data_IF_098145952764
#
_entry.id   IF_098145952764
#
_cell.length_a   1.000
_cell.length_b   1.000
_cell.length_c   1.000
_cell.angle_alpha   90.00
_cell.angle_beta   90.00
_cell.angle_gamma   90.00
#
_symmetry.space_group_name_H-M   'P 1'
#
loop_
_entity.id
_entity.type
_entity.pdbx_description
1 polymer ?
#
# COMPACT_ATOMS: atom_id res chain seq x y z
N UNK A 1 23.24 18.61 -34.63
CA UNK A 1 24.53 17.52 -34.47
C UNK A 1 23.58 17.30 -32.87
N UNK A 2 22.48 16.21 -32.40
CA UNK A 2 22.50 15.65 -31.34
C UNK A 2 23.66 15.59 -30.18
N UNK A 3 23.63 16.29 -28.91
CA UNK A 3 24.87 16.25 -28.47
C UNK A 3 25.51 14.65 -27.36
N UNK A 4 25.17 13.56 -27.85
CA UNK A 4 25.92 12.57 -28.12
C UNK A 4 26.90 11.57 -28.69
N UNK A 5 28.09 11.00 -28.07
CA UNK A 5 28.84 10.17 -28.82
C UNK A 5 28.29 9.20 -29.99
N UNK A 6 28.86 8.84 -30.69
CA UNK A 6 28.54 8.37 -32.28
C UNK A 6 28.56 6.82 -31.62
N UNK A 7 29.74 6.47 -30.53
CA UNK A 7 29.70 4.59 -30.02
C UNK A 7 27.98 4.84 -29.03
N UNK A 8 27.52 5.66 -28.33
CA UNK A 8 26.24 5.67 -27.99
C UNK A 8 25.17 5.62 -28.86
N UNK A 9 24.96 6.28 -29.96
CA UNK A 9 23.82 6.13 -31.11
C UNK A 9 24.00 5.07 -31.91
N UNK A 10 25.48 4.49 -32.09
CA UNK A 10 25.45 2.68 -32.50
C UNK A 10 25.30 1.83 -31.54
N UNK A 11 24.59 1.96 -30.29
CA UNK A 11 24.78 1.08 -29.17
C UNK A 11 22.96 1.05 -29.24
N UNK A 12 22.51 2.30 -29.59
CA UNK A 12 21.07 2.27 -29.60
C UNK A 12 20.60 1.64 -30.73
N UNK A 13 21.14 1.81 -32.25
CA UNK A 13 20.79 1.36 -33.27
C UNK A 13 20.96 -0.20 -33.28
N UNK A 14 21.84 -0.50 -32.56
CA UNK A 14 21.70 -2.32 -32.58
C UNK A 14 21.07 -2.69 -31.59
N UNK A 15 20.61 -2.10 -30.72
CA UNK A 15 20.09 -2.62 -29.24
C UNK A 15 18.50 -2.63 -30.31
N UNK A 16 18.57 -1.46 -30.83
CA UNK A 16 16.85 -1.59 -31.68
C UNK A 16 16.77 -2.09 -32.62
N UNK A 17 17.67 -2.65 -33.21
CA UNK A 17 17.50 -3.87 -34.53
C UNK A 17 17.61 -5.49 -33.66
N UNK A 18 17.97 -5.65 -32.18
CA UNK A 18 17.87 -6.68 -31.68
C UNK A 18 16.44 -7.11 -31.00
N UNK A 19 16.02 -6.04 -30.20
CA UNK A 19 14.99 -6.25 -29.35
C UNK A 19 13.63 -5.62 -29.64
N UNK A 20 14.26 -4.84 -30.86
CA UNK A 20 13.07 -4.07 -31.40
C UNK A 20 12.14 -2.90 -30.39
N UNK A 21 13.36 -2.06 -29.41
CA UNK A 21 13.16 -1.58 -28.52
C UNK A 21 13.66 -0.40 -28.39
N UNK A 22 12.91 0.76 -28.13
CA UNK A 22 13.91 2.04 -27.88
C UNK A 22 13.95 2.91 -26.52
N UNK A 23 12.59 1.90 -25.93
CA UNK A 23 13.36 2.39 -24.25
C UNK A 23 14.35 1.74 -23.59
N UNK A 24 14.66 2.35 -22.32
CA UNK A 24 15.79 1.56 -21.35
C UNK A 24 15.07 0.71 -21.13
N UNK A 25 16.34 -0.40 -20.81
CA UNK A 25 15.72 -1.08 -20.27
C UNK A 25 15.74 -1.56 -18.70
N UNK A 26 14.69 -2.22 -17.86
CA UNK A 26 14.89 -1.62 -16.59
C UNK A 26 15.85 -2.08 -15.56
N UNK A 27 16.85 -1.33 -14.99
CA UNK A 27 18.29 -1.51 -14.12
C UNK A 27 17.72 -2.54 -13.15
N UNK A 28 18.53 -3.82 -13.05
CA UNK A 28 19.24 -4.54 -11.84
C UNK A 28 18.75 -3.49 -10.96
N UNK A 29 18.03 -3.97 -10.08
CA UNK A 29 17.68 -3.29 -8.39
C UNK A 29 18.51 -4.14 -7.45
N UNK A 30 19.39 -3.66 -6.48
CA UNK A 30 20.07 -4.48 -5.37
C UNK A 30 19.06 -4.95 -4.64
N UNK A 31 19.12 -6.46 -4.77
CA UNK A 31 18.21 -7.64 -3.54
C UNK A 31 17.76 -6.72 -2.56
N UNK A 32 16.89 -7.43 -2.08
CA UNK A 32 15.80 -6.85 -1.12
C UNK A 32 16.55 -8.02 0.51
N UNK A 33 16.65 -7.53 1.23
CA UNK A 33 17.28 -7.95 2.35
C UNK A 33 16.03 -8.91 3.39
N UNK A 34 14.58 -8.37 2.86
CA UNK A 34 13.64 -9.18 2.76
C UNK A 34 13.15 -10.54 2.28
N UNK A 35 12.83 -11.76 2.76
CA UNK A 35 12.38 -12.45 2.17
C UNK A 35 10.65 -12.74 1.70
N UNK A 36 9.71 -13.48 1.16
CA UNK A 36 8.63 -13.46 0.59
C UNK A 36 7.85 -13.48 2.30
N UNK A 37 8.25 -14.76 3.17
CA UNK A 37 7.56 -15.23 3.94
C UNK A 37 7.38 -14.13 4.64
N UNK A 38 8.23 -13.76 5.20
CA UNK A 38 8.91 -12.24 6.02
C UNK A 38 7.92 -11.21 5.91
N UNK A 39 7.48 -10.94 4.52
CA UNK A 39 6.72 -9.79 4.37
C UNK A 39 5.12 -10.40 4.07
N UNK A 40 4.95 -11.76 3.85
CA UNK A 40 3.45 -12.25 4.54
C UNK A 40 3.03 -12.76 6.00
N UNK A 41 4.15 -12.59 6.62
CA UNK A 41 4.01 -13.07 8.16
C UNK A 41 4.00 -11.28 8.67
N UNK A 42 4.51 -10.87 8.46
CA UNK A 42 4.33 -8.89 8.59
C UNK A 42 3.07 -8.51 8.20
N UNK A 43 2.34 -8.81 6.99
CA UNK A 43 1.33 -7.92 6.57
C UNK A 43 0.08 -8.82 7.34
N UNK A 44 -0.18 -10.55 7.56
CA UNK A 44 -0.85 -10.90 8.18
C UNK A 44 -0.85 -10.52 9.70
N UNK A 45 -0.11 -10.45 10.35
CA UNK A 45 0.25 -9.50 12.00
C UNK A 45 -0.38 -8.20 11.97
N UNK A 46 -0.23 -7.38 10.83
CA UNK A 46 -0.78 -6.47 11.08
C UNK A 46 -2.71 -6.34 10.79
N UNK A 47 -2.89 -7.14 9.94
CA UNK A 47 -4.21 -7.48 9.71
C UNK A 47 -5.18 -8.22 10.71
N UNK A 48 -4.64 -8.96 11.57
CA UNK A 48 -5.13 -9.83 12.30
C UNK A 48 -5.23 -8.52 13.87
N UNK A 49 -3.95 -7.72 13.67
CA UNK A 49 -4.13 -6.38 14.70
C UNK A 49 -3.99 -4.62 14.24
N UNK A 50 -4.97 -4.53 13.54
CA UNK A 50 -4.85 -2.83 12.88
C UNK A 50 -4.64 -1.93 13.37
N UNK A 51 -4.49 -2.37 14.66
CA UNK A 51 -3.98 -1.08 15.83
C UNK A 51 -2.70 -0.84 16.75
N UNK A 52 -1.86 -1.89 16.01
CA UNK A 52 -0.79 -2.45 17.05
C UNK A 52 0.28 -1.66 16.25
N UNK A 53 1.44 -1.42 17.02
CA UNK A 53 2.77 -0.57 16.39
C UNK A 53 3.14 -1.09 15.70
N UNK A 54 4.34 -0.86 15.10
CA UNK A 54 4.93 -1.23 13.96
C UNK A 54 5.86 -2.47 15.02
N UNK A 55 6.64 -1.85 15.89
CA UNK A 55 7.37 -2.83 16.98
C UNK A 55 6.88 -3.81 17.30
N UNK A 56 5.23 -4.05 17.81
CA UNK A 56 4.63 -5.26 18.45
C UNK A 56 4.38 -6.33 16.92
N UNK A 57 3.86 -5.25 15.33
CA UNK A 57 4.01 -6.22 14.18
C UNK A 57 5.14 -7.33 14.24
N UNK A 58 6.45 -6.34 14.05
CA UNK A 58 7.59 -7.10 14.21
C UNK A 58 8.06 -8.23 15.23
N UNK A 59 7.50 -8.12 16.40
CA UNK A 59 7.55 -9.08 17.43
C UNK A 59 6.63 -9.82 17.11
N UNK A 60 5.03 -9.96 16.84
CA UNK A 60 4.28 -10.68 16.35
C UNK A 60 4.55 -11.77 15.20
N UNK A 61 5.47 -10.93 13.94
CA UNK A 61 5.82 -11.89 13.11
C UNK A 61 7.13 -12.59 13.29
N UNK A 62 7.64 -12.33 14.45
CA UNK A 62 9.16 -13.11 14.50
C UNK A 62 10.65 -12.30 13.63
N UNK A 63 10.29 -11.13 13.26
CA UNK A 63 10.72 -10.10 12.48
C UNK A 63 11.70 -9.34 13.14
N UNK A 64 12.96 -9.18 13.67
CA UNK A 64 14.13 -8.93 13.35
C UNK A 64 14.90 -7.84 12.82
N UNK A 65 13.79 -6.96 12.59
CA UNK A 65 14.02 -5.52 11.72
C UNK A 65 14.06 -4.43 12.27
N UNK A 66 14.26 -3.19 12.39
CA UNK A 66 14.25 -1.70 12.76
C UNK A 66 12.75 -1.75 12.30
N UNK A 67 11.53 -0.65 12.94
CA UNK A 67 10.50 -0.13 12.98
C UNK A 67 10.43 0.45 12.10
N UNK A 68 11.61 1.41 10.93
CA UNK A 68 11.92 1.92 9.65
C UNK A 68 11.30 1.07 8.63
N UNK A 69 12.17 -0.13 9.26
CA UNK A 69 11.72 -1.42 7.89
C UNK A 69 10.58 -1.98 7.81
N UNK A 70 10.17 -2.14 8.68
CA UNK A 70 8.56 -2.94 9.25
C UNK A 70 8.00 -2.01 8.41
N UNK A 71 7.50 -0.80 8.85
CA UNK A 71 7.16 0.10 8.31
C UNK A 71 6.83 0.15 6.89
N UNK A 72 8.01 0.56 6.09
CA UNK A 72 8.37 0.37 4.48
C UNK A 72 7.74 -0.88 3.79
N UNK A 73 7.45 -2.06 4.61
CA UNK A 73 7.30 -3.19 4.45
C UNK A 73 5.65 -3.48 3.80
N UNK A 74 4.86 -2.88 4.72
CA UNK A 74 3.44 -2.50 4.76
C UNK A 74 3.14 -1.94 3.27
N UNK A 75 3.41 -0.84 2.94
CA UNK A 75 2.60 0.09 1.60
C UNK A 75 2.93 -0.71 0.63
N UNK A 76 3.85 -2.20 0.69
CA UNK A 76 3.88 -3.06 -0.43
C UNK A 76 2.71 -3.72 -0.63
N UNK A 77 2.03 -3.95 0.76
CA UNK A 77 0.85 -4.87 0.69
C UNK A 77 -0.23 -3.96 0.77
N UNK A 78 -0.44 -2.83 -0.15
CA UNK A 78 -1.35 -1.87 0.15
C UNK A 78 -1.93 -1.35 2.02
N UNK A 79 -1.35 -1.82 2.36
CA UNK A 79 -1.64 -1.00 3.96
C UNK A 79 -0.86 -0.20 4.17
N UNK A 80 -1.60 1.18 4.32
CA UNK A 80 -1.24 2.49 5.10
C UNK A 80 -1.86 2.69 7.00
N UNK A 81 -1.12 3.36 7.25
CA UNK A 81 -1.07 3.61 8.77
C UNK A 81 -2.41 5.19 8.71
N UNK A 82 -3.48 4.52 9.27
CA UNK A 82 -4.13 6.06 9.11
C UNK A 82 -4.97 6.03 10.51
N UNK A 83 -5.39 7.14 11.09
CA UNK A 83 -5.91 7.93 11.97
C UNK A 83 -7.63 7.19 12.29
N UNK A 84 -8.01 6.31 12.96
CA UNK A 84 -9.39 6.39 12.90
C UNK A 84 -10.52 7.36 13.65
N UNK A 85 -11.57 7.70 12.49
CA UNK A 85 -12.33 8.48 12.40
C UNK A 85 -12.92 8.54 13.73
N UNK A 86 -12.86 10.08 14.56
CA UNK A 86 -13.55 10.10 15.67
C UNK A 86 -14.67 9.96 15.42
N UNK A 87 -15.64 9.49 15.95
CA UNK A 87 -17.35 9.82 16.20
C UNK A 87 -18.28 9.93 17.43
N UNK A 88 -18.89 10.72 17.89
CA UNK A 88 -19.59 11.24 18.81
C UNK A 88 -20.35 9.82 19.08
N UNK A 89 -20.28 9.67 20.77
CA UNK A 89 -20.81 8.68 21.57
C UNK A 89 -22.16 8.55 21.66
N UNK A 90 -22.75 7.88 20.92
CA UNK A 90 -24.40 8.32 20.66
C UNK A 90 -24.32 6.54 20.95
N UNK A 91 -25.72 7.02 22.19
CA UNK A 91 -26.27 5.79 23.28
C UNK A 91 -26.98 4.60 22.15
N UNK A 92 -27.01 3.06 22.83
CA UNK A 92 -27.73 2.52 21.41
C UNK A 92 -29.44 3.36 21.37
N UNK A 93 -29.98 3.25 22.24
CA UNK A 93 -31.20 4.11 21.84
C UNK A 93 -31.43 5.16 20.88
N UNK A 94 -30.53 6.25 20.83
CA UNK A 94 -30.41 7.01 19.82
C UNK A 94 -29.84 6.61 18.46
N UNK A 95 -28.85 5.45 18.33
CA UNK A 95 -28.91 5.00 17.11
C UNK A 95 -29.49 3.90 16.75
N UNK A 96 -30.47 3.07 17.11
CA UNK A 96 -31.86 2.57 17.09
C UNK A 96 -32.39 3.41 16.42
N UNK A 97 -33.08 4.76 16.99
CA UNK A 97 -34.33 5.90 16.97
C UNK A 97 -33.71 6.36 15.45
N UNK A 98 -32.19 6.50 15.23
CA UNK A 98 -31.75 7.27 13.46
C UNK A 98 -31.59 6.12 12.86
N UNK A 99 -31.55 4.87 12.50
CA UNK A 99 -31.51 3.48 11.61
C UNK A 99 -33.17 3.44 11.67
N UNK A 100 -34.44 4.00 12.41
CA UNK A 100 -35.49 4.04 12.50
C UNK A 100 -35.96 4.78 11.85
N UNK A 101 -35.63 5.98 11.47
CA UNK A 101 -35.72 7.33 10.86
C UNK A 101 -35.07 7.17 9.55
N UNK A 102 -33.93 6.61 9.18
CA UNK A 102 -33.02 6.42 8.32
C UNK A 102 -34.01 5.60 7.09
N UNK A 103 -34.77 4.36 7.96
CA UNK A 103 -35.00 2.81 6.99
C UNK A 103 -36.62 3.69 6.74
N UNK A 104 -37.80 4.38 7.42
CA UNK A 104 -38.91 4.89 7.11
C UNK A 104 -39.20 6.04 6.29
N UNK A 105 -37.82 6.86 6.16
CA UNK A 105 -38.01 8.10 5.12
C UNK A 105 -36.91 8.07 3.87
N UNK A 106 -36.44 6.01 3.90
CA UNK A 106 -35.56 6.13 3.17
C UNK A 106 -35.78 6.48 1.12
N UNK A 107 -37.00 6.26 1.21
CA UNK A 107 -37.71 6.83 0.13
C UNK A 107 -38.34 8.29 -0.27
N UNK A 108 -37.38 9.14 1.00
CA UNK A 108 -38.09 10.33 0.79
C UNK A 108 -37.75 10.96 0.00
N UNK A 109 -38.55 11.85 -0.72
CA UNK A 109 -38.03 12.52 -2.27
C UNK A 109 -38.58 14.03 -1.94
N UNK A 110 -38.14 15.31 -2.24
CA UNK A 110 -38.28 16.54 -2.52
C UNK A 110 -39.64 17.34 -2.57
N UNK A 111 -40.86 15.98 -3.33
CA UNK A 111 -42.13 16.53 -3.51
C UNK A 111 -43.01 15.92 -2.67
N UNK A 112 -42.54 15.18 -1.06
CA UNK A 112 -43.29 14.30 -0.12
C UNK A 112 -43.39 15.55 0.96
#
# INVERSE_FOLDING_TARGET
MIGRSNKTVNRIIQTYKKEGCICDAPHKRHPRAKTAAQDADTRDAAKASPFSTAREIGAASGVSASTSTIKRWLPEGKLKSHIAAQKPCISLSNRTARLNFAKKHGSWTTDD
#
